data_IF_498823207981
#
_entry.id   IF_498823207981
#
_cell.length_a   1.000
_cell.length_b   1.000
_cell.length_c   1.000
_cell.angle_alpha   90.00
_cell.angle_beta   90.00
_cell.angle_gamma   90.00
#
_symmetry.space_group_name_H-M   'P 1'
#
loop_
_entity.id
_entity.type
_entity.pdbx_description
1 polymer ?
#
# COMPACT_ATOMS: atom_id res chain seq x y z
N UNK A 1 -0.76 31.59 -4.25
CA UNK A 1 0.75 31.24 -3.37
C UNK A 1 0.41 30.72 -2.01
N UNK A 2 -0.37 30.65 -1.13
CA UNK A 2 -0.60 30.05 0.07
C UNK A 2 -0.08 28.40 -0.28
N UNK A 3 -0.46 27.93 -1.05
CA UNK A 3 0.36 26.32 -1.08
C UNK A 3 1.36 25.97 -1.55
N UNK A 4 2.20 26.80 -1.73
CA UNK A 4 4.12 26.48 -1.08
C UNK A 4 4.56 26.48 -0.17
N UNK A 5 3.67 27.50 1.14
CA UNK A 5 3.84 27.53 2.72
C UNK A 5 4.47 25.98 3.12
N UNK A 6 3.57 25.44 2.85
CA UNK A 6 2.91 24.54 3.92
C UNK A 6 3.66 23.03 3.32
N UNK A 7 4.09 22.87 2.20
CA UNK A 7 4.46 21.52 1.45
C UNK A 7 6.21 21.17 2.05
N UNK A 8 6.82 22.00 2.52
CA UNK A 8 8.34 21.92 2.36
C UNK A 8 8.68 21.22 3.76
N UNK A 9 8.35 21.68 4.77
CA UNK A 9 8.92 21.01 6.16
C UNK A 9 8.77 20.12 6.73
N UNK A 10 7.62 19.53 5.96
CA UNK A 10 7.71 18.11 6.61
C UNK A 10 7.85 16.81 5.67
N UNK A 11 8.39 17.21 4.52
CA UNK A 11 8.59 16.12 3.39
C UNK A 11 10.38 15.63 3.93
N UNK A 12 11.17 15.90 4.63
CA UNK A 12 12.76 15.48 5.73
C UNK A 12 11.90 14.32 6.77
N UNK A 13 10.58 15.03 7.39
CA UNK A 13 9.82 14.36 8.44
C UNK A 13 10.12 12.61 8.11
N UNK A 14 8.89 13.04 7.08
CA UNK A 14 7.71 11.80 6.96
C UNK A 14 9.06 10.84 5.68
N UNK A 15 9.93 11.15 5.37
CA UNK A 15 10.83 10.05 4.70
C UNK A 15 11.50 9.02 5.90
N UNK A 16 11.84 9.60 7.45
CA UNK A 16 12.16 8.85 8.72
C UNK A 16 10.86 7.83 8.97
N UNK A 17 10.12 8.10 8.46
CA UNK A 17 8.52 7.20 8.66
C UNK A 17 8.04 6.69 7.57
N UNK A 18 8.32 6.84 6.58
CA UNK A 18 7.76 5.96 5.26
C UNK A 18 8.53 5.18 3.95
N UNK A 19 10.34 5.50 4.32
CA UNK A 19 11.34 5.21 4.45
C UNK A 19 11.50 4.03 5.19
N UNK A 20 11.62 4.52 6.70
CA UNK A 20 11.56 2.99 7.59
C UNK A 20 10.41 2.40 7.50
N UNK A 21 9.91 2.23 7.34
CA UNK A 21 8.64 1.52 7.40
C UNK A 21 8.01 0.59 5.86
N UNK A 22 8.79 1.06 4.78
CA UNK A 22 8.55 0.96 3.47
C UNK A 22 10.02 -0.30 2.84
N UNK A 23 11.06 -0.15 3.19
CA UNK A 23 12.22 -0.96 3.14
C UNK A 23 13.77 -0.77 3.35
N UNK A 24 13.50 0.02 4.35
CA UNK A 24 15.16 -0.06 5.01
C UNK A 24 14.93 -0.54 6.10
N UNK A 25 15.52 -1.63 6.82
CA UNK A 25 15.96 -2.56 8.13
C UNK A 25 14.51 -2.25 8.97
N UNK A 26 13.23 -3.79 8.64
CA UNK A 26 13.24 -4.65 9.27
C UNK A 26 13.67 -4.54 10.76
N UNK A 27 13.42 -4.20 11.98
CA UNK A 27 14.35 -5.04 12.92
C UNK A 27 14.46 -5.95 12.82
N UNK A 28 15.34 -7.18 13.74
CA UNK A 28 15.15 -8.38 13.50
C UNK A 28 13.76 -9.16 14.48
N UNK A 29 13.04 -9.28 13.73
CA UNK A 29 11.99 -10.01 14.35
C UNK A 29 11.26 -10.70 13.18
N UNK A 30 11.52 -10.60 12.02
CA UNK A 30 11.35 -11.76 11.14
C UNK A 30 12.17 -12.90 10.57
N UNK A 31 12.70 -13.43 12.06
CA UNK A 31 13.02 -14.83 11.24
C UNK A 31 12.76 -16.01 12.41
N UNK A 32 11.44 -16.12 12.05
CA UNK A 32 11.36 -17.85 12.31
C UNK A 32 9.91 -17.96 12.27
N UNK A 33 9.43 -19.09 11.38
CA UNK A 33 8.16 -19.94 11.23
C UNK A 33 7.10 -19.11 11.96
N UNK A 34 6.29 -19.66 10.61
CA UNK A 34 4.54 -19.57 10.34
C UNK A 34 3.47 -18.99 11.16
N UNK A 35 3.60 -18.31 12.18
CA UNK A 35 2.68 -17.37 13.25
C UNK A 35 3.03 -15.82 13.02
N UNK A 36 3.49 -15.09 11.79
CA UNK A 36 3.30 -13.37 11.53
C UNK A 36 1.84 -13.09 12.21
N UNK A 37 1.85 -12.25 13.19
CA UNK A 37 0.53 -12.15 13.55
C UNK A 37 -0.69 -11.31 12.61
N UNK A 38 -1.68 -11.48 12.42
CA UNK A 38 -2.95 -11.19 11.27
C UNK A 38 -2.33 -10.42 9.83
N UNK A 39 -1.27 -10.10 9.56
CA UNK A 39 -0.78 -9.45 8.22
C UNK A 39 -0.39 -11.29 7.12
N UNK A 40 -0.64 -11.09 6.36
CA UNK A 40 -0.75 -12.33 5.27
C UNK A 40 -0.28 -11.72 4.11
N UNK A 41 0.67 -12.55 3.01
CA UNK A 41 0.63 -11.91 1.86
C UNK A 41 -0.41 -12.25 0.46
N UNK A 42 -1.15 -13.43 0.76
CA UNK A 42 -2.10 -13.64 -0.04
C UNK A 42 -3.46 -12.65 0.01
N UNK A 43 -3.80 -12.27 1.25
CA UNK A 43 -4.44 -11.50 1.12
C UNK A 43 -4.05 -9.72 1.17
N UNK A 44 -3.20 -9.13 0.37
CA UNK A 44 -2.65 -8.10 0.48
C UNK A 44 -2.17 -7.24 1.61
N UNK A 45 -2.57 -7.79 2.80
CA UNK A 45 -2.22 -7.06 4.26
C UNK A 45 -1.40 -7.21 4.56
N UNK A 46 0.26 -7.94 4.18
CA UNK A 46 1.68 -7.76 4.13
C UNK A 46 1.78 -6.92 3.41
N UNK A 47 2.75 -5.83 3.39
CA UNK A 47 3.32 -5.13 3.10
C UNK A 47 4.30 -5.66 1.49
N UNK A 48 4.63 -5.34 0.17
CA UNK A 48 5.45 -5.51 -0.57
C UNK A 48 5.29 -4.35 -1.12
N UNK A 49 6.63 -4.41 -1.88
CA UNK A 49 7.28 -3.10 -2.86
C UNK A 49 7.00 -2.86 -3.83
N UNK A 50 5.97 -2.00 -4.19
CA UNK A 50 5.20 -1.61 -5.44
C UNK A 50 6.23 -0.70 -6.11
N UNK A 51 6.41 -0.72 -7.22
CA UNK A 51 7.02 0.27 -7.88
C UNK A 51 5.81 1.81 -8.26
N UNK A 52 6.58 2.93 -8.21
CA UNK A 52 5.51 3.44 -8.87
C UNK A 52 4.81 3.74 -9.73
N UNK A 53 3.57 4.20 -9.95
CA UNK A 53 3.13 4.03 -10.94
C UNK A 53 1.87 4.75 -10.89
N UNK A 54 1.58 5.58 -12.21
CA UNK A 54 0.81 7.10 -12.22
C UNK A 54 -0.69 6.15 -12.77
N UNK A 55 -1.59 5.80 -11.51
CA UNK A 55 -2.62 5.30 -12.03
C UNK A 55 -4.00 6.56 -11.52
N UNK A 56 -4.95 6.70 -12.46
CA UNK A 56 -5.49 8.58 -12.01
C UNK A 56 -6.68 7.86 -10.85
N UNK A 57 -7.20 8.98 -10.21
CA UNK A 57 -7.98 8.75 -9.26
C UNK A 57 -9.35 8.01 -9.70
N UNK A 58 -9.72 8.48 -10.97
CA UNK A 58 -11.02 8.26 -11.35
C UNK A 58 -10.78 6.21 -11.76
N UNK A 59 -9.71 5.89 -12.10
CA UNK A 59 -9.55 4.59 -12.39
C UNK A 59 -9.76 3.57 -11.24
N UNK A 60 -8.49 4.47 -10.03
CA UNK A 60 -8.92 4.16 -8.65
C UNK A 60 -10.38 3.33 -7.93
N UNK A 61 -11.24 5.11 -7.93
CA UNK A 61 -11.95 4.74 -8.17
C UNK A 61 -13.35 3.39 -9.10
N UNK A 62 -13.11 3.34 -9.75
CA UNK A 62 -13.89 2.57 -11.02
C UNK A 62 -13.46 0.64 -10.45
N UNK A 63 -12.14 0.77 -9.97
CA UNK A 63 -12.13 -0.46 -9.58
C UNK A 63 -12.42 -0.55 -7.92
N UNK A 64 -12.41 0.12 -7.03
CA UNK A 64 -12.95 0.25 -5.66
C UNK A 64 -14.64 0.25 -6.13
N UNK A 65 -15.11 0.90 -7.31
CA UNK A 65 -16.64 0.42 -6.83
C UNK A 65 -16.91 -0.79 -7.05
N UNK A 66 -16.17 -1.27 -8.61
CA UNK A 66 -16.96 -2.47 -8.51
C UNK A 66 -16.87 -3.70 -7.51
N UNK A 67 -15.80 -3.87 -6.80
CA UNK A 67 -15.83 -4.47 -5.34
C UNK A 67 -16.98 -3.93 -4.10
N UNK A 68 -17.44 -2.46 -4.56
CA UNK A 68 -18.23 -2.06 -3.45
C UNK A 68 -20.17 -2.53 -4.02
N UNK A 69 -19.56 -3.12 -5.27
CA UNK A 69 -21.22 -3.42 -5.43
C UNK A 69 -21.64 -5.09 -5.14
N UNK A 70 -20.23 -6.04 -4.98
CA UNK A 70 -20.44 -7.10 -4.22
C UNK A 70 -20.64 -6.70 -2.43
N UNK A 71 -19.84 -5.69 -2.26
CA UNK A 71 -20.04 -5.99 -0.82
C UNK A 71 -21.26 -5.35 -0.29
N UNK A 72 -21.90 -4.10 -0.95
CA UNK A 72 -23.35 -3.69 -0.71
C UNK A 72 -24.14 -4.86 -1.17
N UNK A 73 -24.25 -5.91 -2.32
CA UNK A 73 -24.96 -7.34 -1.93
C UNK A 73 -25.46 -7.94 -1.22
N UNK A 74 -24.13 -7.67 -0.25
CA UNK A 74 -24.22 -8.40 1.29
C UNK A 74 -24.66 -7.79 2.50
N UNK A 75 -24.13 -6.12 2.62
CA UNK A 75 -24.02 -5.32 3.05
C UNK A 75 -25.07 -4.18 3.56
N UNK A 76 -26.19 -4.08 2.21
CA UNK A 76 -26.49 -2.75 1.55
C UNK A 76 -28.36 -2.81 1.97
N UNK A 77 -28.63 -3.71 2.57
CA UNK A 77 -30.04 -3.73 2.83
C UNK A 77 -30.61 -3.54 4.11
N UNK A 78 -30.66 -2.67 4.51
CA UNK A 78 -31.33 -2.17 5.56
C UNK A 78 -32.47 -2.85 6.40
N UNK A 79 -33.01 -3.23 5.42
CA UNK A 79 -34.49 -4.10 6.28
C UNK A 79 -33.86 -5.40 6.25
N UNK A 80 -32.42 -6.13 6.05
CA UNK A 80 -32.34 -7.14 6.31
C UNK A 80 -31.23 -7.57 7.15
N UNK A 81 -31.42 -8.07 8.43
CA UNK A 81 -30.48 -8.37 9.73
C UNK A 81 -28.88 -9.05 8.81
N UNK A 82 -27.98 -8.62 8.79
CA UNK A 82 -26.50 -9.77 8.02
C UNK A 82 -26.53 -10.94 8.25
N UNK A 83 -27.39 -10.90 9.77
CA UNK A 83 -27.45 -12.60 10.05
C UNK A 83 -28.63 -13.21 9.59
N UNK A 84 -29.54 -12.43 9.43
CA UNK A 84 -30.96 -13.00 8.01
C UNK A 84 -30.66 -12.57 6.61
N UNK A 85 -29.64 -11.93 6.50
CA UNK A 85 -28.95 -12.17 4.72
C UNK A 85 -28.59 -13.67 4.87
N UNK A 86 -27.62 -14.14 6.00
CA UNK A 86 -27.03 -15.21 5.94
C UNK A 86 -28.01 -16.33 5.60
N UNK A 87 -28.96 -16.26 6.91
CA UNK A 87 -29.73 -17.19 7.01
C UNK A 87 -31.50 -17.18 5.93
N UNK A 88 -31.78 -15.71 5.59
CA UNK A 88 -32.81 -16.19 4.34
C UNK A 88 -31.48 -16.90 3.65
N UNK A 89 -30.71 -16.42 2.64
CA UNK A 89 -29.53 -17.22 2.18
C UNK A 89 -29.99 -18.61 2.61
N UNK A 90 -29.67 -19.47 3.59
CA UNK A 90 -29.76 -20.87 4.23
C UNK A 90 -31.24 -21.12 4.01
N UNK A 91 -32.42 -20.69 3.67
CA UNK A 91 -33.73 -20.84 3.68
C UNK A 91 -34.74 -20.79 2.80
N UNK A 92 -34.20 -19.68 1.73
CA UNK A 92 -35.30 -19.45 0.63
C UNK A 92 -33.94 -19.88 -0.80
N UNK A 93 -33.37 -20.89 -0.77
CA UNK A 93 -32.87 -21.66 -2.36
C UNK A 93 -33.32 -22.75 -2.94
N UNK A 94 -34.62 -22.22 -3.21
CA UNK A 94 -35.70 -23.49 -4.03
C UNK A 94 -37.06 -23.78 -3.35
N UNK A 95 -38.19 -23.70 -4.79
CA UNK A 95 -39.26 -24.13 -4.28
C UNK A 95 -39.28 -25.53 -3.85
N UNK A 96 -38.10 -25.97 -3.66
CA UNK A 96 -37.77 -27.65 -2.88
C UNK A 96 -36.66 -27.03 -2.13
N UNK A 97 -37.35 -27.02 -0.65
CA UNK A 97 -36.09 -26.69 0.16
C UNK A 97 -35.42 -27.99 0.79
N UNK A 98 -34.02 -28.37 0.43
CA UNK A 98 -33.27 -29.46 1.12
C UNK A 98 -32.44 -28.55 2.06
N UNK A 99 -32.96 -29.03 3.28
CA UNK A 99 -32.40 -28.86 4.96
C UNK A 99 -31.10 -29.62 5.03
N UNK A 100 -30.17 -30.54 4.21
CA UNK A 100 -29.77 -31.21 4.72
C UNK A 100 -28.44 -30.60 4.59
N UNK A 101 -27.46 -30.90 5.94
CA UNK A 101 -26.57 -30.38 6.32
C UNK A 101 -25.00 -30.07 4.88
N UNK A 102 -25.40 -31.44 4.22
CA UNK A 102 -24.73 -31.75 2.66
C UNK A 102 -24.62 -30.13 1.75
N UNK A 103 -26.36 -29.94 1.80
CA UNK A 103 -26.59 -28.73 0.98
C UNK A 103 -25.82 -27.56 1.29
N UNK A 104 -26.40 -27.65 2.79
CA UNK A 104 -25.84 -26.10 3.41
C UNK A 104 -24.07 -26.51 2.93
N UNK A 105 -23.40 -27.14 3.38
CA UNK A 105 -22.09 -27.25 3.79
C UNK A 105 -21.14 -26.78 1.13
N UNK A 106 -22.12 -27.02 0.78
CA UNK A 106 -21.77 -26.47 -0.37
C UNK A 106 -22.35 -24.99 -0.80
N UNK A 107 -23.62 -24.80 -0.33
CA UNK A 107 -23.70 -23.70 -0.79
C UNK A 107 -22.60 -22.32 -0.12
N UNK A 108 -22.09 -23.08 1.23
CA UNK A 108 -21.10 -21.94 1.84
C UNK A 108 -19.84 -22.26 1.41
N UNK A 109 -19.60 -23.47 0.49
CA UNK A 109 -17.78 -23.42 0.07
C UNK A 109 -18.66 -22.43 -1.19
N UNK A 110 -19.62 -22.24 -1.91
CA UNK A 110 -19.83 -21.55 -3.23
C UNK A 110 -19.77 -19.97 -2.72
N UNK A 111 -20.33 -19.60 -1.56
CA UNK A 111 -20.13 -18.07 -1.21
C UNK A 111 -18.55 -17.98 -0.53
N UNK A 112 -17.92 -18.62 0.17
CA UNK A 112 -16.32 -18.87 0.01
C UNK A 112 -15.89 -18.61 -0.75
N UNK A 113 -16.05 -19.17 -2.08
CA UNK A 113 -15.09 -19.18 -3.14
C UNK A 113 -15.19 -17.52 -4.49
N UNK A 114 -16.77 -17.42 -3.95
CA UNK A 114 -16.76 -16.38 -4.48
C UNK A 114 -16.40 -14.59 -3.76
N UNK A 115 -16.31 -14.84 -2.07
CA UNK A 115 -15.87 -13.77 -1.55
C UNK A 115 -14.17 -13.56 -1.58
N UNK A 116 -13.53 -15.14 -2.04
CA UNK A 116 -11.97 -15.50 -2.14
C UNK A 116 -11.88 -14.86 -3.60
N UNK A 117 -12.73 -14.81 -4.72
CA UNK A 117 -12.24 -14.41 -5.79
C UNK A 117 -12.24 -12.46 -5.88
N UNK A 118 -13.23 -11.98 -4.84
CA UNK A 118 -13.32 -10.57 -4.96
C UNK A 118 -12.06 -10.54 -3.86
N UNK A 119 -12.11 -11.06 -2.86
CA UNK A 119 -10.63 -11.11 -1.81
C UNK A 119 -8.84 -10.37 -2.79
N UNK A 120 -9.54 -11.46 -3.75
CA UNK A 120 -7.93 -11.21 -4.51
C UNK A 120 -8.15 -10.02 -5.37
N UNK A 121 -9.58 -10.04 -6.01
CA UNK A 121 -9.53 -8.40 -6.70
C UNK A 121 -9.31 -7.37 -5.70
N UNK A 122 -10.16 -7.55 -4.37
CA UNK A 122 -9.32 -5.84 -3.39
C UNK A 122 -8.30 -5.78 -3.00
N UNK A 123 -7.43 -6.97 -2.96
CA UNK A 123 -5.84 -7.38 -2.79
C UNK A 123 -5.12 -6.45 -3.88
N UNK A 124 -5.61 -6.65 -5.13
CA UNK A 124 -4.92 -6.36 -6.11
C UNK A 124 -5.19 -4.71 -6.13
N UNK A 125 -6.75 -4.21 -5.98
CA UNK A 125 -7.10 -2.94 -5.74
C UNK A 125 -5.80 -2.15 -5.09
N UNK A 126 -5.86 -2.80 -3.77
CA UNK A 126 -4.56 -2.32 -2.98
C UNK A 126 -3.39 -1.93 -3.14
N UNK A 127 -2.76 -2.75 -4.00
CA UNK A 127 -1.36 -3.06 -4.67
C UNK A 127 -1.44 -1.66 -5.62
N UNK A 128 -2.39 -1.40 -6.66
CA UNK A 128 -2.77 -0.46 -7.49
C UNK A 128 -2.69 1.00 -6.87
N UNK A 129 -3.45 0.90 -5.57
CA UNK A 129 -3.39 2.56 -5.15
C UNK A 129 -2.50 2.82 -4.30
N UNK A 130 -1.06 1.81 -3.82
CA UNK A 130 -0.51 2.05 -3.09
C UNK A 130 0.76 2.65 -3.69
N UNK A 131 0.62 1.47 -5.07
CA UNK A 131 1.71 2.55 -6.31
C UNK A 131 1.11 3.72 -6.48
N UNK A 132 0.40 4.28 -6.71
CA UNK A 132 -0.50 5.31 -7.29
C UNK A 132 0.09 6.29 -6.10
N UNK A 133 -0.22 6.34 -4.72
CA UNK A 133 -0.05 6.80 -3.71
C UNK A 133 1.72 7.11 -4.06
N UNK A 134 2.31 6.01 -4.24
CA UNK A 134 3.96 6.20 -4.30
C UNK A 134 4.40 6.98 -5.60
N UNK A 135 3.77 7.14 -6.47
CA UNK A 135 4.17 8.18 -7.29
C UNK A 135 3.89 8.90 -7.55
N UNK A 136 2.91 9.92 -6.95
CA UNK A 136 1.99 11.21 -6.83
C UNK A 136 3.07 11.61 -5.31
N UNK A 137 3.48 10.73 -4.00
CA UNK A 137 4.11 11.44 -3.40
C UNK A 137 6.17 11.55 -4.08
N UNK A 138 6.63 10.87 -4.63
CA UNK A 138 7.57 10.55 -5.31
C UNK A 138 7.80 12.32 -6.33
N UNK A 139 6.83 12.64 -7.00
CA UNK A 139 6.51 14.34 -7.65
C UNK A 139 6.32 15.16 -6.78
N UNK A 140 5.05 14.59 -5.35
CA UNK A 140 5.81 16.35 -4.70
C UNK A 140 7.01 16.35 -4.01
N UNK A 141 8.11 14.98 -3.76
CA UNK A 141 9.20 15.02 -3.20
C UNK A 141 10.43 16.00 -4.57
N UNK A 142 10.10 15.70 -5.61
CA UNK A 142 10.84 16.01 -6.80
C UNK A 142 10.40 17.77 -6.66
N UNK A 143 9.40 17.93 -7.05
CA UNK A 143 8.87 19.16 -6.83
C UNK A 143 9.15 20.21 -5.65
N UNK A 144 9.34 19.88 -4.41
CA UNK A 144 10.06 19.92 -3.09
C UNK A 144 11.63 20.43 -3.33
N UNK A 145 12.18 19.48 -3.77
CA UNK A 145 13.56 19.33 -4.02
C UNK A 145 14.10 20.64 -4.97
N UNK A 146 13.57 20.84 -6.25
CA UNK A 146 13.82 21.78 -6.95
C UNK A 146 13.25 22.87 -6.74
N UNK A 147 12.37 23.68 -5.78
CA UNK A 147 12.27 24.46 -5.30
C UNK A 147 13.30 25.13 -4.20
N UNK A 148 14.02 23.80 -3.50
CA UNK A 148 15.07 23.78 -2.73
C UNK A 148 16.02 24.91 -3.18
N UNK A 149 16.17 23.91 -4.61
CA UNK A 149 17.70 24.36 -5.28
C UNK A 149 17.53 25.40 -5.86
N UNK A 150 16.29 25.52 -6.37
CA UNK A 150 15.99 27.27 -6.72
C UNK A 150 16.38 28.30 -5.22
N UNK A 151 15.93 28.24 -4.07
CA UNK A 151 16.41 28.75 -2.78
C UNK A 151 17.66 29.31 -2.72
N UNK A 152 18.29 28.04 -2.78
CA UNK A 152 20.19 27.77 -2.72
C UNK A 152 20.63 28.40 -3.50
N UNK A 153 20.18 28.60 -4.82
CA UNK A 153 20.73 29.73 -5.93
C UNK A 153 20.47 30.98 -5.25
N UNK A 154 19.12 31.62 -5.26
CA UNK A 154 18.28 32.64 -5.20
C UNK A 154 19.01 33.53 -3.29
N UNK A 155 19.45 32.55 -3.02
CA UNK A 155 19.69 33.07 -1.55
C UNK A 155 20.89 33.56 -1.16
N UNK A 156 22.43 33.01 -1.66
CA UNK A 156 23.58 34.20 -1.68
C UNK A 156 23.50 35.10 -2.79
N UNK A 157 22.99 35.11 -3.48
CA UNK A 157 22.76 36.37 -4.52
C UNK A 157 21.92 37.65 -4.23
N UNK A 158 21.02 37.26 -3.31
CA UNK A 158 20.30 38.20 -2.52
C UNK A 158 20.81 39.03 -1.61
N UNK A 159 21.21 38.15 -1.18
CA UNK A 159 22.60 38.48 0.39
C UNK A 159 23.91 39.02 -0.41
N UNK A 160 24.42 38.99 -1.48
CA UNK A 160 25.19 39.65 -2.18
C UNK A 160 24.95 41.03 -2.48
N UNK A 161 23.41 40.97 -3.04
CA UNK A 161 23.30 42.20 -3.84
C UNK A 161 22.44 43.16 -2.27
N UNK A 162 22.22 42.52 -0.97
CA UNK A 162 22.06 42.97 -0.16
C UNK A 162 21.99 42.47 1.19
N UNK A 163 23.29 41.80 2.13
CA UNK A 163 22.98 41.41 3.34
C UNK A 163 22.84 42.59 4.52
N UNK A 164 21.36 41.99 5.11
CA UNK A 164 21.32 42.46 6.56
C UNK A 164 21.79 43.43 7.44
N UNK A 165 21.12 44.31 7.74
CA UNK A 165 20.64 45.77 8.10
C UNK A 165 20.60 46.85 7.24
N UNK A 166 21.73 46.75 5.99
CA UNK A 166 21.27 47.44 4.84
C UNK A 166 21.07 46.29 3.44
N UNK A 167 19.75 46.25 2.94
CA UNK A 167 19.72 45.54 1.51
C UNK A 167 19.65 46.32 0.69
N UNK A 168 20.80 47.57 1.31
CA UNK A 168 20.74 48.80 0.75
C UNK A 168 22.20 48.53 -0.49
N UNK A 169 23.50 47.72 0.35
CA UNK A 169 24.54 48.42 -0.05
C UNK A 169 24.96 48.62 -0.88
N UNK A 170 24.70 47.45 -2.08
CA UNK A 170 25.41 47.65 -3.87
C UNK A 170 24.56 48.69 -4.05
N UNK A 171 22.94 48.41 -3.91
CA UNK A 171 21.78 49.28 -4.56
C UNK A 171 22.24 51.05 -4.23
N UNK A 172 22.26 51.13 -2.93
CA UNK A 172 22.67 52.28 -2.45
C UNK A 172 23.59 52.75 -3.52
N UNK A 173 25.20 52.10 -2.89
CA UNK A 173 26.08 52.27 -3.26
C UNK A 173 26.07 52.36 -4.92
N UNK A 174 25.72 52.02 -5.38
CA UNK A 174 25.42 52.77 -7.42
C UNK A 174 24.45 53.92 -7.08
N UNK A 175 23.48 53.81 -6.20
CA UNK A 175 22.33 55.34 -5.74
C UNK A 175 23.22 56.75 -5.51
N UNK A 176 24.44 56.08 -4.77
CA UNK A 176 25.41 57.20 -3.60
C UNK A 176 26.19 57.69 -4.34
N UNK A 177 26.44 57.04 -5.35
CA UNK A 177 27.95 57.20 -6.32
C UNK A 177 27.65 58.27 -6.99
N UNK A 178 26.24 58.98 -7.74
CA UNK A 178 25.61 59.77 -8.49
C UNK A 178 24.85 61.04 -7.61
N UNK A 179 25.87 62.16 -7.42
CA UNK A 179 24.89 62.90 -6.88
C UNK A 179 24.38 64.17 -7.62
N UNK A 180 24.58 64.04 -9.01
CA UNK A 180 24.61 64.91 -10.68
C UNK A 180 23.67 64.70 -11.50
N UNK A 181 23.16 63.32 -11.63
CA UNK A 181 22.03 62.79 -12.58
C UNK A 181 20.93 62.00 -11.65
N UNK A 182 19.92 62.75 -11.59
CA UNK A 182 18.97 61.51 -10.74
C UNK A 182 18.78 60.24 -11.65
N UNK A 183 18.99 59.34 -10.86
CA UNK A 183 18.44 57.89 -11.41
C UNK A 183 17.23 57.11 -10.75
N UNK A 184 16.59 56.39 -11.61
CA UNK A 184 15.19 55.89 -10.68
C UNK A 184 16.25 54.62 -9.29
N UNK A 185 15.66 55.23 -8.16
CA UNK A 185 15.89 53.81 -6.81
C UNK A 185 15.36 52.64 -7.47
N UNK A 186 16.53 51.88 -7.06
CA UNK A 186 16.52 50.39 -7.28
C UNK A 186 15.60 49.19 -5.92
N UNK A 187 14.59 49.28 -6.45
CA UNK A 187 13.64 48.08 -5.72
C UNK A 187 14.89 46.96 -4.59
N UNK A 188 14.28 47.10 -3.60
CA UNK A 188 15.13 45.89 -2.80
C UNK A 188 14.48 44.54 -2.86
N UNK A 189 15.39 43.52 -2.48
CA UNK A 189 15.14 41.95 -2.99
C UNK A 189 14.60 40.88 -1.78
N UNK A 190 13.36 40.59 -1.46
CA UNK A 190 13.41 40.08 -0.17
C UNK A 190 14.48 38.83 -0.21
N UNK A 191 14.69 38.28 0.73
CA UNK A 191 15.19 36.74 1.07
C UNK A 191 14.56 35.94 0.59
N UNK A 192 14.55 34.66 -0.35
CA UNK A 192 13.95 34.05 -0.61
C UNK A 192 13.69 33.27 0.32
N UNK A 193 12.45 32.38 0.23
CA UNK A 193 11.75 31.51 1.14
C UNK A 193 11.35 30.56 0.06
N UNK A 194 10.46 29.25 0.36
CA UNK A 194 9.86 28.39 -0.21
C UNK A 194 8.53 29.14 -0.66
N UNK A 195 7.75 30.19 0.00
CA UNK A 195 6.38 30.66 0.27
C UNK A 195 6.47 32.08 -0.87
N UNK A 196 8.20 32.53 -1.17
CA UNK A 196 7.94 33.74 -2.16
C UNK A 196 9.59 33.15 -3.22
N UNK A 197 9.73 32.66 -3.29
CA UNK A 197 10.84 32.29 -4.05
C UNK A 197 10.46 32.45 -5.73
N UNK A 198 9.54 32.25 -6.02
CA UNK A 198 9.08 32.61 -8.05
C UNK A 198 9.05 34.27 -7.30
N UNK A 199 7.93 35.04 -6.41
CA UNK A 199 8.02 36.49 -6.45
C UNK A 199 9.77 36.72 -5.96
N UNK A 200 10.38 36.21 -5.06
CA UNK A 200 11.57 37.05 -5.44
C UNK A 200 12.38 37.09 -6.57
N UNK A 201 12.52 35.72 -7.60
CA UNK A 201 12.89 35.52 -9.03
C UNK A 201 12.39 36.70 -9.77
N UNK A 202 10.89 36.89 -10.06
CA UNK A 202 10.69 38.06 -10.90
C UNK A 202 10.81 39.23 -10.03
N UNK A 203 11.14 39.57 -8.62
CA UNK A 203 11.59 40.89 -7.86
C UNK A 203 13.30 41.06 -9.33
N UNK A 204 14.16 39.82 -8.91
CA UNK A 204 15.55 40.36 -9.40
C UNK A 204 15.24 40.05 -10.94
N UNK A 205 14.64 39.82 -11.98
CA UNK A 205 13.93 40.27 -12.98
C UNK A 205 13.75 41.28 -13.57
N UNK A 206 12.78 42.29 -12.54
CA UNK A 206 12.60 43.61 -12.43
C UNK A 206 13.25 44.15 -12.65
N UNK A 207 14.89 44.18 -11.33
CA UNK A 207 15.93 44.60 -10.85
C UNK A 207 16.68 44.83 -12.25
N UNK A 208 16.65 43.58 -12.36
CA UNK A 208 17.68 43.62 -14.46
C UNK A 208 17.09 44.40 -15.40
N UNK A 209 15.70 44.73 -15.12
CA UNK A 209 15.36 45.36 -16.55
C UNK A 209 15.54 46.80 -16.12
N UNK A 210 15.32 47.61 -14.74
CA UNK A 210 15.74 48.66 -14.31
C UNK A 210 16.86 49.07 -14.19
N UNK A 211 18.57 48.27 -13.99
CA UNK A 211 19.47 48.05 -14.19
C UNK A 211 19.91 48.33 -15.52
N UNK A 212 19.66 47.17 -16.47
CA UNK A 212 20.05 47.49 -17.69
C UNK A 212 19.39 48.51 -18.59
N UNK A 213 17.85 49.46 -18.25
CA UNK A 213 17.70 50.89 -18.31
C UNK A 213 18.42 51.92 -17.91
N UNK A 214 19.15 51.77 -16.83
CA UNK A 214 19.88 53.14 -16.26
C UNK A 214 21.65 52.69 -16.98
N UNK A 215 21.83 51.77 -17.74
CA UNK A 215 22.90 51.45 -17.76
C UNK A 215 22.57 52.35 -19.46
N UNK A 216 21.68 52.07 -19.84
CA UNK A 216 21.90 52.57 -21.51
C UNK A 216 21.45 54.45 -21.44
N UNK A 217 20.82 55.04 -20.14
CA UNK A 217 20.51 56.14 -19.96
C UNK A 217 22.13 56.76 -19.71
N UNK A 218 22.98 56.06 -18.42
CA UNK A 218 23.79 56.67 -18.42
C UNK A 218 24.96 56.50 -19.68
N UNK A 219 24.43 55.98 -20.40
CA UNK A 219 25.23 56.18 -22.01
C UNK A 219 24.71 56.33 -23.04
N UNK A 220 23.90 57.66 -22.69
CA UNK A 220 23.58 58.58 -23.85
C UNK A 220 24.55 59.26 -24.17
N UNK A 221 24.34 60.16 -25.20
CA UNK A 221 25.27 60.97 -25.48
C UNK A 221 25.28 62.60 -24.71
N UNK A 222 23.60 63.16 -24.61
CA UNK A 222 23.21 63.92 -24.13
C UNK A 222 23.23 64.13 -22.66
N UNK A 223 23.25 63.01 -21.70
CA UNK A 223 23.03 62.88 -20.42
C UNK A 223 24.20 63.60 -19.63
N UNK A 224 24.99 64.13 -19.85
CA UNK A 224 26.42 65.09 -19.49
C UNK A 224 26.19 66.45 -20.18
N UNK A 225 25.32 67.17 -20.61
CA UNK A 225 25.43 68.16 -21.98
C UNK A 225 24.58 69.21 -20.89
N UNK A 226 24.40 69.87 -19.60
CA UNK A 226 23.75 70.47 -18.67
C UNK A 226 25.09 71.02 -17.33
N UNK A 227 25.23 71.85 -17.33
CA UNK A 227 26.44 72.34 -16.13
C UNK A 227 26.56 71.74 -14.94
N UNK A 228 27.26 70.86 -14.53
CA UNK A 228 27.27 70.30 -12.66
C UNK A 228 26.11 68.71 -13.00
N UNK A 229 25.41 68.82 -14.02
CA UNK A 229 25.00 67.28 -14.64
C UNK A 229 25.33 66.32 -15.26
N UNK A 230 26.57 65.25 -14.60
CA UNK A 230 27.21 64.42 -15.25
C UNK A 230 27.04 62.67 -14.84
N UNK A 231 27.70 61.83 -15.23
CA UNK A 231 27.25 60.31 -14.78
C UNK A 231 28.79 60.31 -14.01
N UNK A 232 29.18 59.97 -12.91
CA UNK A 232 30.37 59.59 -12.05
C UNK A 232 31.32 58.40 -12.49
N UNK A 233 32.42 58.51 -13.11
CA UNK A 233 33.18 57.34 -13.27
C UNK A 233 32.87 55.65 -12.16
N UNK A 234 33.14 56.17 -10.89
CA UNK A 234 32.94 55.23 -9.68
C UNK A 234 31.22 54.98 -10.08
N UNK A 235 30.20 55.70 -10.47
CA UNK A 235 28.69 55.18 -10.45
C UNK A 235 28.85 53.72 -11.59
N UNK A 236 29.22 54.81 -13.16
CA UNK A 236 29.23 53.73 -14.09
C UNK A 236 30.11 52.43 -13.83
N UNK A 237 30.78 52.30 -13.53
CA UNK A 237 31.65 51.32 -12.61
C UNK A 237 30.82 50.25 -11.91
N UNK A 238 30.32 50.92 -10.97
CA UNK A 238 29.13 49.97 -10.43
C UNK A 238 27.87 49.71 -10.73
N UNK A 239 27.48 50.65 -11.91
CA UNK A 239 26.28 50.12 -12.64
C UNK A 239 26.77 48.74 -13.79
N UNK A 240 28.04 49.01 -14.07
CA UNK A 240 28.30 47.84 -14.78
C UNK A 240 28.35 46.85 -13.90
N UNK A 241 29.12 46.67 -12.95
CA UNK A 241 29.25 45.41 -12.38
C UNK A 241 28.08 44.98 -11.52
N UNK A 242 27.02 45.66 -11.40
CA UNK A 242 25.67 45.02 -10.79
C UNK A 242 25.05 44.67 -12.08
N UNK A 243 25.16 45.56 -13.16
CA UNK A 243 24.90 44.41 -14.35
C UNK A 243 25.48 43.35 -14.83
N UNK A 244 26.94 43.12 -14.81
CA UNK A 244 27.30 41.68 -14.61
C UNK A 244 26.60 40.44 -13.72
N UNK A 245 26.91 40.99 -12.37
CA UNK A 245 26.22 40.39 -11.48
C UNK A 245 25.05 39.59 -11.71
N UNK A 246 24.07 40.62 -11.77
CA UNK A 246 22.62 39.99 -12.51
C UNK A 246 22.52 39.07 -13.44
N UNK A 247 22.81 39.91 -15.03
CA UNK A 247 22.88 38.67 -15.80
C UNK A 247 23.47 37.70 -15.68
N UNK A 248 24.69 37.13 -14.52
CA UNK A 248 25.16 35.95 -14.71
C UNK A 248 24.26 35.06 -13.63
N UNK A 249 23.65 35.88 -12.37
CA UNK A 249 22.56 35.20 -11.68
C UNK A 249 21.08 34.53 -12.26
N UNK A 250 20.61 35.76 -13.19
CA UNK A 250 19.58 35.41 -14.19
C UNK A 250 19.55 34.12 -14.89
N UNK A 251 20.66 34.44 -15.47
CA UNK A 251 21.39 32.78 -16.83
C UNK A 251 21.51 31.78 -15.43
N UNK A 252 21.89 31.50 -14.55
CA UNK A 252 21.90 30.37 -13.43
C UNK A 252 20.11 29.97 -12.68
N UNK A 253 19.57 31.07 -12.65
CA UNK A 253 18.34 30.93 -11.93
C UNK A 253 17.19 30.93 -13.01
N UNK A 254 17.50 30.89 -14.15
CA UNK A 254 16.08 30.68 -15.13
C UNK A 254 15.53 29.03 -15.13
N UNK A 255 17.13 28.49 -15.73
CA UNK A 255 16.66 27.35 -15.78
C UNK A 255 16.25 26.44 -14.68
N UNK A 256 16.74 26.79 -13.30
CA UNK A 256 16.49 26.43 -11.87
C UNK A 256 14.74 26.69 -11.60
N UNK A 257 14.59 27.62 -12.06
CA UNK A 257 13.23 28.51 -11.84
C UNK A 257 11.94 27.59 -13.20
N UNK A 258 12.51 27.35 -14.03
CA UNK A 258 11.62 26.37 -15.17
C UNK A 258 11.42 25.30 -14.45
N UNK A 259 12.38 24.57 -14.10
CA UNK A 259 12.31 23.15 -13.43
C UNK A 259 11.45 23.20 -12.25
N UNK A 260 11.66 24.08 -11.38
CA UNK A 260 10.97 23.92 -9.98
C UNK A 260 9.05 24.31 -10.54
N UNK A 261 9.21 25.48 -11.30
CA UNK A 261 8.04 25.49 -12.19
C UNK A 261 7.02 23.79 -12.45
N UNK A 262 7.72 23.08 -14.09
CA UNK A 262 7.36 22.09 -13.78
C UNK A 262 7.30 21.08 -13.50
N UNK A 263 7.98 20.54 -12.14
CA UNK A 263 8.16 19.44 -11.33
C UNK A 263 6.40 20.19 -10.05
N UNK A 264 6.64 21.18 -10.22
CA UNK A 264 5.22 21.67 -9.59
C UNK A 264 4.31 21.53 -10.37
N UNK A 265 3.67 21.85 -11.77
CA UNK A 265 2.71 21.44 -12.33
C UNK A 265 2.52 19.79 -12.07
N UNK A 266 3.55 19.02 -12.33
CA UNK A 266 3.53 17.52 -12.23
C UNK A 266 2.87 17.03 -11.31
N UNK A 267 3.14 17.34 -10.07
CA UNK A 267 2.67 16.94 -8.55
C UNK A 267 1.65 17.67 -8.80
N UNK A 268 0.73 18.84 -9.23
CA UNK A 268 -0.52 19.33 -9.25
C UNK A 268 -1.31 18.44 -10.00
N UNK A 269 -0.68 17.37 -10.90
CA UNK A 269 -1.37 17.15 -11.48
C UNK A 269 -2.11 15.58 -11.32
N UNK A 270 -0.51 15.30 -10.20
CA UNK A 270 -0.83 13.92 -9.91
C UNK A 270 -1.28 13.61 -8.07
N UNK A 271 -1.91 15.26 -7.62
CA UNK A 271 -2.71 14.82 -6.36
C UNK A 271 -2.65 13.55 -5.73
N UNK A 272 -2.15 13.38 -4.23
CA UNK A 272 -1.86 12.33 -3.30
C UNK A 272 -3.09 11.56 -2.92
N UNK A 273 -3.89 13.47 -2.36
CA UNK A 273 -5.18 13.20 -1.25
C UNK A 273 -6.07 12.01 -2.03
N UNK A 274 -6.69 12.16 -3.38
CA UNK A 274 -7.77 11.15 -4.06
C UNK A 274 -7.01 9.70 -4.24
N UNK A 275 -5.93 9.66 -4.03
CA UNK A 275 -5.63 8.53 -4.49
C UNK A 275 -5.13 7.37 -3.19
N UNK A 276 -4.57 8.71 -1.93
CA UNK A 276 -4.80 7.85 -0.70
C UNK A 276 -6.33 7.41 -0.05
N UNK A 277 -6.78 8.46 0.00
CA UNK A 277 -8.61 8.28 -0.17
C UNK A 277 -9.04 6.57 -0.94
N UNK A 278 -8.59 6.63 -1.65
CA UNK A 278 -9.00 4.81 -2.46
C UNK A 278 -8.26 4.12 -1.84
N UNK A 279 -6.93 4.37 -1.58
CA UNK A 279 -6.33 3.26 -1.12
C UNK A 279 -6.96 2.54 0.74
N UNK A 280 -7.84 3.45 1.54
CA UNK A 280 -8.28 3.68 2.44
C UNK A 280 -9.52 2.96 2.25
N UNK A 281 -10.45 3.04 1.10
CA UNK A 281 -11.50 2.32 0.63
C UNK A 281 -10.85 0.48 0.41
N UNK A 282 -9.72 0.79 -0.71
CA UNK A 282 -9.46 -0.88 -1.08
C UNK A 282 -8.72 -1.47 0.47
N UNK A 283 -8.61 -1.12 1.27
CA UNK A 283 -8.04 -1.97 2.56
C UNK A 283 -9.44 -1.86 3.36
N UNK A 284 -10.11 -0.91 3.37
CA UNK A 284 -11.24 -1.79 4.29
C UNK A 284 -12.20 -2.57 3.41
N UNK A 285 -12.55 -2.50 2.00
CA UNK A 285 -13.08 -3.78 1.37
C UNK A 285 -12.31 -5.25 1.56
N UNK A 286 -11.16 -5.14 1.25
CA UNK A 286 -9.89 -6.47 2.08
C UNK A 286 -9.97 -7.05 3.27
N UNK A 287 -10.15 -5.94 4.10
CA UNK A 287 -10.49 -6.66 5.89
C UNK A 287 -11.78 -6.75 5.79
N UNK A 288 -12.94 -6.42 4.98
CA UNK A 288 -14.54 -6.99 5.02
C UNK A 288 -14.39 -8.16 4.49
N UNK A 289 -13.63 -8.51 3.69
CA UNK A 289 -14.39 -9.74 2.29
C UNK A 289 -13.07 -10.69 3.39
N UNK A 290 -12.45 -10.59 4.33
CA UNK A 290 -11.41 -11.17 4.85
C UNK A 290 -12.32 -12.10 6.04
N UNK A 291 -13.03 -11.50 6.38
CA UNK A 291 -13.92 -11.55 7.84
C UNK A 291 -15.17 -12.58 7.20
N UNK A 292 -15.83 -12.03 6.18
CA UNK A 292 -16.67 -12.82 5.52
C UNK A 292 -16.29 -13.89 5.05
N UNK A 293 -14.97 -14.54 3.90
CA UNK A 293 -14.46 -15.31 3.70
C UNK A 293 -14.12 -16.52 4.40
N UNK A 294 -13.94 -16.09 5.97
CA UNK A 294 -13.68 -16.49 7.13
C UNK A 294 -15.00 -17.11 7.66
N UNK A 295 -16.03 -16.34 7.56
CA UNK A 295 -17.27 -16.87 8.61
C UNK A 295 -17.73 -17.69 7.35
N UNK A 296 -18.23 -17.72 6.10
CA UNK A 296 -18.37 -18.81 5.04
C UNK A 296 -17.06 -20.01 5.35
N UNK A 297 -16.50 -20.28 5.25
CA UNK A 297 -14.99 -21.11 5.46
C UNK A 297 -15.46 -22.31 6.72
N UNK A 298 -15.80 -21.17 7.72
CA UNK A 298 -16.36 -21.44 9.23
C UNK A 298 -17.55 -22.51 9.21
N UNK A 299 -18.57 -22.21 7.95
CA UNK A 299 -19.86 -22.43 8.35
C UNK A 299 -19.66 -23.75 7.34
N UNK A 300 -19.00 -23.64 6.27
CA UNK A 300 -19.10 -24.81 5.51
C UNK A 300 -18.28 -25.89 6.26
N UNK A 301 -17.03 -25.71 7.23
CA UNK A 301 -16.58 -26.56 8.09
C UNK A 301 -17.82 -27.44 9.21
N UNK A 302 -17.83 -26.14 9.39
CA UNK A 302 -19.51 -27.06 10.64
C UNK A 302 -20.59 -28.01 10.07
N UNK A 303 -20.37 -27.60 8.86
CA UNK A 303 -21.47 -28.25 8.52
C UNK A 303 -20.93 -29.70 7.94
N UNK A 304 -19.72 -29.71 7.55
CA UNK A 304 -18.93 -30.99 7.29
C UNK A 304 -18.94 -32.08 8.13
N UNK A 305 -18.51 -31.60 9.07
CA UNK A 305 -17.92 -32.06 10.38
C UNK A 305 -19.34 -32.94 10.87
N UNK A 306 -20.80 -32.75 10.49
CA UNK A 306 -21.89 -33.23 10.98
C UNK A 306 -21.95 -34.91 11.25
N UNK A 307 -21.31 -35.36 9.96
CA UNK A 307 -20.97 -37.01 10.27
C UNK A 307 -20.13 -37.56 10.84
N UNK A 308 -18.30 -36.83 10.89
CA UNK A 308 -17.68 -36.89 11.54
C UNK A 308 -16.92 -35.96 12.72
N UNK A 309 -17.84 -35.79 14.18
CA UNK A 309 -17.51 -35.23 14.47
C UNK A 309 -16.07 -35.21 15.47
N UNK A 310 -15.47 -34.66 15.40
CA UNK A 310 -13.92 -35.18 16.28
C UNK A 310 -13.59 -34.51 17.73
N UNK A 311 -13.41 -35.51 18.61
CA UNK A 311 -12.87 -35.10 19.70
C UNK A 311 -11.67 -34.24 19.76
N UNK A 312 -11.59 -32.95 20.32
CA UNK A 312 -11.03 -32.19 21.02
C UNK A 312 -10.76 -32.45 22.13
N UNK A 313 -11.33 -32.84 23.16
CA UNK A 313 -11.23 -33.31 23.93
C UNK A 313 -12.39 -34.11 24.92
N UNK A 314 -12.14 -34.63 26.57
CA UNK A 314 -13.39 -35.50 26.69
C UNK A 314 -14.72 -34.75 26.92
N UNK A 315 -14.66 -33.59 26.25
CA UNK A 315 -15.76 -32.89 26.67
C UNK A 315 -16.46 -31.66 25.16
N UNK A 316 -15.29 -31.59 24.82
CA UNK A 316 -15.42 -30.57 23.61
C UNK A 316 -15.02 -31.59 22.54
N UNK A 317 -16.00 -31.01 20.98
CA UNK A 317 -15.63 -31.60 19.68
C UNK A 317 -15.16 -30.60 18.91
N UNK A 318 -14.86 -30.62 17.74
CA UNK A 318 -14.24 -29.77 16.56
C UNK A 318 -15.63 -28.77 15.95
N UNK A 319 -16.41 -29.84 16.00
CA UNK A 319 -17.83 -29.01 15.38
C UNK A 319 -18.40 -27.81 16.57
N UNK A 320 -18.52 -28.05 17.56
CA UNK A 320 -18.07 -27.13 18.51
C UNK A 320 -17.07 -25.86 18.88
N UNK A 321 -16.36 -26.44 19.10
CA UNK A 321 -15.16 -25.48 18.22
C UNK A 321 -15.50 -23.90 16.65
N UNK A 322 -16.18 -24.63 15.90
CA UNK A 322 -15.93 -24.10 14.83
C UNK A 322 -17.65 -23.41 15.28
N UNK A 323 -18.82 -23.50 16.12
CA UNK A 323 -19.97 -22.99 15.99
C UNK A 323 -19.75 -22.04 17.02
N UNK A 324 -18.61 -22.02 18.17
CA UNK A 324 -18.04 -20.96 19.17
C UNK A 324 -17.34 -19.59 18.75
N UNK A 325 -16.85 -19.87 17.29
CA UNK A 325 -16.32 -19.12 16.64
C UNK A 325 -17.55 -17.56 16.22
N UNK A 326 -18.44 -18.52 15.48
CA UNK A 326 -19.28 -17.86 15.12
C UNK A 326 -19.88 -16.11 15.44
N UNK A 327 -20.06 -15.99 16.87
CA UNK A 327 -20.05 -15.17 17.41
C UNK A 327 -19.09 -13.81 17.45
N UNK A 328 -17.65 -14.31 17.40
CA UNK A 328 -16.57 -13.37 17.12
C UNK A 328 -16.18 -12.66 15.58
N UNK A 329 -16.50 -13.99 14.38
CA UNK A 329 -17.01 -13.71 13.62
C UNK A 329 -18.05 -12.55 13.22
N UNK A 330 -19.21 -12.52 13.64
CA UNK A 330 -20.25 -11.60 13.30
C UNK A 330 -20.21 -10.40 13.80
N UNK A 331 -19.39 -10.43 14.76
CA UNK A 331 -18.90 -9.10 15.40
C UNK A 331 -17.45 -8.27 14.66
N UNK A 332 -17.01 -9.25 14.07
CA UNK A 332 -16.08 -8.61 13.00
C UNK A 332 -16.66 -8.16 12.09
N UNK A 333 -17.78 -8.61 11.31
CA UNK A 333 -18.02 -8.57 10.00
C UNK A 333 -18.78 -7.43 10.69
N UNK A 334 -19.58 -6.82 11.44
CA UNK A 334 -20.16 -5.52 11.80
C UNK A 334 -19.43 -4.89 12.05
N UNK A 335 -18.21 -4.56 12.52
CA UNK A 335 -17.11 -4.00 12.85
C UNK A 335 -16.40 -3.43 11.45
N UNK A 336 -16.27 -4.38 10.36
CA UNK A 336 -15.50 -3.91 9.52
C UNK A 336 -16.43 -3.40 8.14
N UNK A 337 -17.32 -3.46 8.20
CA UNK A 337 -19.20 -3.30 7.75
C UNK A 337 -18.91 -1.42 7.97
N UNK A 338 -19.09 -1.61 9.28
CA UNK A 338 -18.61 -0.06 9.94
C UNK A 338 -17.62 1.01 9.09
N UNK A 339 -16.31 0.17 9.35
CA UNK A 339 -15.07 1.16 9.09
C UNK A 339 -15.32 0.92 7.40
N UNK A 340 -15.75 0.21 6.23
CA UNK A 340 -16.35 0.63 5.01
C UNK A 340 -16.92 1.44 4.70
N UNK A 341 -18.15 1.56 5.32
CA UNK A 341 -19.10 2.70 5.55
C UNK A 341 -18.82 3.90 5.39
N UNK A 342 -17.65 4.28 6.86
CA UNK A 342 -16.84 5.71 6.60
C UNK A 342 -16.01 5.78 5.52
N UNK A 343 -15.16 4.61 4.98
CA UNK A 343 -14.57 4.74 3.71
C UNK A 343 -15.15 5.00 2.90
N UNK A 344 -16.58 4.45 2.49
CA UNK A 344 -17.26 4.53 0.97
C UNK A 344 -18.05 6.25 1.27
N UNK A 345 -18.23 6.53 2.91
CA UNK A 345 -18.93 8.04 2.99
C UNK A 345 -17.73 8.89 2.52
N UNK A 346 -16.71 8.69 2.79
CA UNK A 346 -15.50 9.51 2.55
C UNK A 346 -15.01 10.03 1.24
N UNK A 347 -15.03 8.69 0.41
CA UNK A 347 -14.90 8.93 -1.44
C UNK A 347 -15.97 9.39 -1.49
N UNK A 348 -17.56 9.07 -1.42
CA UNK A 348 -18.67 9.58 -1.85
C UNK A 348 -18.45 11.14 -1.69
N UNK A 349 -18.39 11.66 -0.53
CA UNK A 349 -18.43 13.22 -0.02
C UNK A 349 -17.61 13.82 -0.80
N UNK A 350 -16.22 13.36 -1.23
CA UNK A 350 -14.91 13.93 -2.12
C UNK A 350 -15.20 14.12 -3.19
N UNK A 351 -16.08 12.57 -3.93
CA UNK A 351 -15.76 13.17 -5.38
C UNK A 351 -17.82 13.65 -5.72
N UNK A 352 -18.44 13.78 -5.05
CA UNK A 352 -19.79 14.51 -5.15
C UNK A 352 -19.68 15.67 -4.74
N UNK A 353 -18.89 16.17 -3.92
CA UNK A 353 -18.05 17.62 -3.49
C UNK A 353 -17.47 18.31 -5.26
N UNK A 354 -16.81 17.18 -5.61
CA UNK A 354 -15.72 17.85 -6.73
C UNK A 354 -17.23 17.63 -8.16
N UNK A 355 -18.37 16.83 -8.13
CA UNK A 355 -18.87 16.70 -9.05
C UNK A 355 -19.85 18.05 -9.18
N UNK A 356 -20.61 18.44 -7.66
CA UNK A 356 -21.18 19.25 -7.35
C UNK A 356 -21.15 21.02 -7.87
N UNK A 357 -19.57 21.18 -7.47
CA UNK A 357 -18.73 22.59 -7.58
C UNK A 357 -18.11 22.31 -9.09
N UNK A 358 -18.25 21.27 -9.97
CA UNK A 358 -17.55 21.80 -11.16
C UNK A 358 -16.04 21.37 -11.43
N UNK A 359 -15.38 20.45 -10.73
CA UNK A 359 -13.95 20.28 -10.76
C UNK A 359 -13.54 21.46 -9.77
N UNK A 360 -13.88 22.45 -9.35
CA UNK A 360 -13.21 23.50 -8.52
C UNK A 360 -13.50 23.37 -7.35
N UNK A 361 -13.04 22.73 -6.66
CA UNK A 361 -13.44 22.54 -4.95
C UNK A 361 -11.73 22.92 -4.62
N UNK A 362 -12.10 24.14 -4.90
CA UNK A 362 -10.78 25.42 -4.23
C UNK A 362 -10.88 25.28 -2.19
N UNK A 363 -12.58 24.55 -2.22
CA UNK A 363 -12.41 24.64 -0.16
C UNK A 363 -11.64 23.17 0.31
N UNK A 364 -11.87 22.31 -0.50
CA UNK A 364 -11.59 21.17 0.12
C UNK A 364 -9.88 21.65 0.05
N UNK A 365 -9.34 21.78 -1.07
CA UNK A 365 -8.09 21.85 -1.49
C UNK A 365 -7.38 23.01 -0.73
N UNK A 366 -8.15 24.12 0.20
CA UNK A 366 -7.96 24.66 1.29
C UNK A 366 -7.71 24.07 2.78
N UNK A 367 -8.58 23.14 2.83
CA UNK A 367 -9.05 22.76 4.06
C UNK A 367 -7.96 21.17 4.17
N UNK A 368 -7.77 20.79 2.92
CA UNK A 368 -6.42 19.82 3.20
C UNK A 368 -5.45 20.03 2.51
N UNK A 369 -4.62 21.19 3.27
CA UNK A 369 -3.20 21.31 3.14
C UNK A 369 -2.26 20.42 3.68
N UNK A 370 -1.10 21.09 4.14
CA UNK A 370 -0.33 19.67 4.46
C UNK A 370 -0.19 19.36 6.01
N UNK A 371 -0.37 20.09 6.41
CA UNK A 371 -1.21 19.48 7.97
C UNK A 371 -2.52 17.99 7.99
N UNK A 372 -3.04 19.18 7.47
CA UNK A 372 -4.55 17.99 7.01
C UNK A 372 -4.22 16.58 6.25
N UNK A 373 -2.82 16.48 4.92
CA UNK A 373 -2.10 15.40 4.65
C UNK A 373 -1.41 14.72 5.27
N UNK A 374 -0.91 14.98 6.48
CA UNK A 374 -0.47 14.74 7.24
C UNK A 374 -0.77 13.73 8.07
N UNK A 375 -1.69 14.47 8.40
CA UNK A 375 -2.58 14.16 9.37
C UNK A 375 -3.61 13.17 8.83
N UNK A 376 -4.30 13.29 7.88
CA UNK A 376 -4.71 12.34 7.06
C UNK A 376 -3.57 10.91 6.97
N UNK A 377 -2.52 10.90 6.44
CA UNK A 377 -1.77 10.03 6.37
C UNK A 377 -1.52 9.17 7.58
N UNK A 378 -1.23 10.41 8.68
CA UNK A 378 -1.09 9.41 10.19
C UNK A 378 -2.49 8.67 10.14
N UNK A 379 -3.38 9.34 10.16
CA UNK A 379 -4.92 8.73 10.29
C UNK A 379 -4.93 7.16 9.62
N UNK A 380 -4.55 7.59 8.92
CA UNK A 380 -5.05 6.25 7.73
C UNK A 380 -3.19 5.11 8.33
N UNK A 381 -2.72 5.23 8.65
CA UNK A 381 -1.63 4.80 9.52
C UNK A 381 -2.14 4.04 11.07
N UNK A 382 -2.73 4.92 11.75
CA UNK A 382 -2.55 4.37 12.89
C UNK A 382 -3.91 3.65 12.62
N UNK A 383 -5.12 4.29 12.34
CA UNK A 383 -6.39 3.52 11.63
C UNK A 383 -6.19 2.11 11.38
N UNK A 384 -5.13 1.76 10.59
CA UNK A 384 -4.80 0.54 9.42
C UNK A 384 -4.56 -0.22 11.23
N UNK A 385 -3.31 0.30 11.71
CA UNK A 385 -2.50 -0.45 12.65
C UNK A 385 -3.92 -1.09 13.47
N UNK A 386 -4.46 -0.09 14.02
CA UNK A 386 -5.71 -0.14 15.28
C UNK A 386 -6.74 -1.20 14.50
N UNK A 387 -7.64 -0.67 13.14
CA UNK A 387 -8.29 -2.25 12.52
C UNK A 387 -7.58 -3.38 12.37
N UNK A 388 -6.23 -3.54 12.33
CA UNK A 388 -5.39 -5.05 12.37
C UNK A 388 -5.23 -5.69 13.85
N UNK A 389 -4.90 -4.51 15.21
CA UNK A 389 -5.27 -5.16 16.14
C UNK A 389 -6.47 -5.72 16.32
N UNK A 390 -7.80 -4.72 16.01
CA UNK A 390 -8.98 -5.44 16.60
C UNK A 390 -9.39 -6.36 15.89
N UNK A 391 -8.80 -7.03 14.86
CA UNK A 391 -9.07 -7.48 13.84
C UNK A 391 -8.95 -9.14 14.68
N UNK A 392 -7.40 -8.96 14.89
CA UNK A 392 -6.39 -9.27 15.92
C UNK A 392 -7.37 -10.20 16.90
N UNK A 393 -8.15 -9.00 17.79
CA UNK A 393 -8.67 -9.43 19.42
C UNK A 393 -9.74 -10.05 19.10
N UNK A 394 -10.94 -9.32 17.88
CA UNK A 394 -12.25 -9.66 17.53
C UNK A 394 -12.23 -11.51 17.31
N UNK A 395 -11.77 -11.61 16.01
CA UNK A 395 -12.12 -13.00 15.66
C UNK A 395 -11.01 -13.34 14.92
N UNK A 396 -9.31 -12.53 14.23
CA UNK A 396 -8.97 -13.45 13.73
C UNK A 396 -7.99 -14.43 14.11
N UNK A 397 -7.28 -14.45 15.54
CA UNK A 397 -6.98 -15.09 16.75
C UNK A 397 -7.70 -16.14 17.25
N UNK A 398 -9.03 -16.28 17.26
CA UNK A 398 -9.70 -17.37 17.62
C UNK A 398 -9.75 -18.15 16.36
N UNK A 399 -10.07 -17.99 15.63
CA UNK A 399 -9.75 -18.77 14.15
C UNK A 399 -8.90 -19.14 13.96
N UNK A 400 -7.44 -18.72 14.31
CA UNK A 400 -6.38 -19.52 13.68
C UNK A 400 -6.18 -20.35 15.02
N UNK A 401 -6.39 -20.00 16.11
CA UNK A 401 -6.38 -21.31 16.91
C UNK A 401 -7.18 -22.49 16.65
N UNK A 402 -8.86 -22.22 16.23
CA UNK A 402 -9.64 -23.43 15.84
C UNK A 402 -9.03 -23.83 14.64
N UNK A 403 -8.31 -23.52 13.76
CA UNK A 403 -7.87 -24.10 12.47
C UNK A 403 -6.40 -24.70 12.80
N UNK A 404 -5.83 -24.07 13.73
CA UNK A 404 -4.41 -24.99 14.12
C UNK A 404 -4.89 -26.01 14.40
N UNK A 405 -5.96 -26.45 15.53
CA UNK A 405 -6.50 -27.45 16.16
C UNK A 405 -6.85 -28.88 14.92
N UNK A 406 -7.83 -28.17 14.23
CA UNK A 406 -8.53 -29.08 12.82
C UNK A 406 -7.31 -29.96 11.80
N UNK A 407 -6.21 -28.65 11.86
CA UNK A 407 -4.89 -29.32 11.25
C UNK A 407 -3.99 -30.47 11.60
N UNK A 408 -4.11 -29.88 13.36
CA UNK A 408 -3.16 -31.16 14.22
C UNK A 408 -4.10 -32.44 14.25
N UNK A 409 -5.40 -32.45 14.20
CA UNK A 409 -6.13 -33.49 14.18
C UNK A 409 -6.05 -34.25 12.82
N UNK A 410 -6.44 -33.42 11.68
CA UNK A 410 -6.23 -33.90 10.55
C UNK A 410 -4.64 -34.46 10.69
N UNK A 411 -3.57 -34.34 10.72
CA UNK A 411 -2.43 -34.77 11.00
C UNK A 411 -2.35 -35.98 11.63
N UNK A 412 -2.86 -36.42 12.87
CA UNK A 412 -3.20 -37.30 13.25
C UNK A 412 -3.76 -38.38 12.56
N UNK A 413 -5.37 -37.90 12.21
CA UNK A 413 -5.37 -38.85 11.35
C UNK A 413 -4.74 -39.47 10.45
N UNK A 414 -4.49 -38.61 9.61
CA UNK A 414 -3.18 -39.20 8.20
C UNK A 414 -2.05 -39.80 8.92
N UNK A 415 -1.82 -39.86 9.72
CA UNK A 415 -0.78 -40.78 10.47
C UNK A 415 -1.50 -42.07 10.81
N UNK A 416 -2.29 -41.92 11.97
CA UNK A 416 -3.08 -43.14 12.28
C UNK A 416 -3.75 -43.96 10.87
N UNK A 417 -4.15 -43.95 9.80
CA UNK A 417 -4.34 -44.53 8.43
C UNK A 417 -3.17 -45.07 8.23
N UNK A 418 -2.38 -44.12 7.72
CA UNK A 418 -0.96 -44.96 7.22
C UNK A 418 -0.43 -45.90 8.19
N UNK A 419 -0.26 -46.12 9.59
CA UNK A 419 0.12 -46.49 10.42
C UNK A 419 -0.63 -48.07 10.51
N UNK A 420 -2.31 -47.89 10.11
CA UNK A 420 -2.88 -49.03 9.68
C UNK A 420 -3.09 -49.42 8.37
N UNK A 421 -2.72 -48.88 7.60
CA UNK A 421 -1.91 -49.85 6.14
C UNK A 421 -1.11 -50.54 6.31
N UNK A 422 0.19 -49.55 7.04
CA UNK A 422 1.50 -50.26 6.78
C UNK A 422 1.24 -51.74 8.08
N UNK A 423 0.44 -52.07 8.98
CA UNK A 423 0.18 -52.98 9.71
C UNK A 423 -0.73 -53.97 8.64
N UNK A 424 -2.11 -53.66 8.04
CA UNK A 424 -2.07 -54.35 7.42
C UNK A 424 -1.07 -55.49 6.54
N UNK A 425 -0.29 -54.27 5.67
CA UNK A 425 0.44 -55.00 5.02
C UNK A 425 1.68 -55.94 5.86
N UNK A 426 2.16 -55.41 6.91
CA UNK A 426 2.86 -56.74 7.30
C UNK A 426 1.82 -57.72 7.66
N UNK A 427 0.54 -57.75 7.85
CA UNK A 427 -0.18 -58.90 8.39
C UNK A 427 -0.43 -59.96 6.95
N UNK A 428 -0.42 -58.83 6.14
CA UNK A 428 -0.22 -59.64 4.65
C UNK A 428 1.03 -60.42 4.33
N UNK A 429 1.64 -60.08 4.43
CA UNK A 429 3.68 -60.29 3.96
C UNK A 429 3.93 -62.03 5.28
N UNK A 430 3.14 -61.78 6.23
CA UNK A 430 3.35 -62.47 7.72
C UNK A 430 2.65 -63.89 7.06
N UNK A 431 1.07 -63.65 6.64
CA UNK A 431 0.50 -64.82 5.87
C UNK A 431 1.19 -65.48 5.41
N UNK A 432 1.25 -64.42 3.41
CA UNK A 432 2.05 -65.31 2.45
C UNK A 432 4.07 -65.99 2.91
N UNK A 433 4.45 -65.81 4.46
CA UNK A 433 5.58 -65.95 4.79
C UNK A 433 5.35 -67.47 5.52
N UNK A 434 3.96 -67.67 5.90
CA UNK A 434 3.40 -68.58 6.91
C UNK A 434 2.69 -69.68 5.52
N UNK A 435 2.20 -69.51 4.78
CA UNK A 435 1.94 -70.23 3.50
C UNK A 435 3.17 -70.83 2.72
N UNK A 436 3.42 -69.63 2.43
CA UNK A 436 5.38 -70.46 1.83
C UNK A 436 6.05 -71.36 2.54
N UNK A 437 5.99 -71.60 3.94
CA UNK A 437 6.52 -72.43 5.01
C UNK A 437 5.82 -73.34 5.56
N UNK A 438 4.54 -73.67 5.11
CA UNK A 438 3.35 -74.17 5.01
C UNK A 438 3.17 -75.40 3.20
N UNK A 439 3.66 -74.53 2.75
CA UNK A 439 4.08 -75.43 0.99
C UNK A 439 5.40 -75.93 1.19
N UNK A 440 6.32 -76.10 1.91
CA UNK A 440 7.89 -76.03 2.26
C UNK A 440 7.56 -77.40 2.84
N UNK A 441 7.13 -77.10 3.88
CA UNK A 441 6.63 -78.37 4.88
C UNK A 441 5.68 -79.69 4.41
N UNK A 442 4.65 -78.99 3.43
CA UNK A 442 4.27 -80.46 2.57
C UNK A 442 4.81 -80.79 1.91
N UNK A 443 5.60 -79.97 1.32
CA UNK A 443 6.75 -80.63 -0.16
C UNK A 443 7.73 -81.52 0.71
N UNK A 444 7.96 -81.35 1.60
CA UNK A 444 9.18 -82.00 2.42
C UNK A 444 8.66 -83.37 3.11
N UNK A 445 7.16 -83.34 3.60
CA UNK A 445 6.70 -84.29 4.08
C UNK A 445 6.19 -85.27 2.76
N UNK A 446 5.72 -85.12 1.76
CA UNK A 446 5.57 -85.70 0.26
C UNK A 446 6.91 -86.41 -0.35
N UNK A 447 7.99 -85.41 -0.04
CA UNK A 447 9.66 -86.24 -0.68
C UNK A 447 10.02 -87.18 0.43
N UNK A 448 9.23 -87.57 2.21
CA UNK A 448 9.80 -88.77 2.99
C UNK A 448 8.52 -89.83 2.49
N UNK A 449 7.07 -89.53 2.01
CA UNK A 449 6.58 -90.56 1.59
C UNK A 449 6.99 -91.09 0.04
N UNK A 450 7.73 -90.10 -0.56
CA UNK A 450 7.87 -91.22 -2.14
C UNK A 450 9.80 -91.55 -2.02
N UNK A 451 9.86 -91.07 -1.08
CA UNK A 451 11.64 -91.48 -0.34
C UNK A 451 11.28 -92.59 -0.38
N UNK A 452 10.32 -93.67 -0.55
CA UNK A 452 10.12 -95.01 -0.22
C UNK A 452 10.65 -96.09 -1.41
N UNK A 453 10.59 -95.37 -2.16
CA UNK A 453 11.34 -96.32 -3.74
C UNK A 453 11.80 -95.19 -5.12
N UNK A 454 13.47 -95.63 -4.91
CA UNK A 454 14.33 -95.29 -5.86
C UNK A 454 15.28 -96.23 -5.68
N UNK A 455 15.65 -97.45 -6.21
CA UNK A 455 17.05 -98.18 -6.71
C UNK A 455 17.83 -97.65 -7.78
N UNK A 456 18.71 -96.56 -7.17
CA UNK A 456 19.95 -96.36 -8.04
C UNK A 456 19.55 -96.61 -9.85
N UNK A 457 19.84 -95.41 -10.70
CA UNK A 457 20.87 -95.52 -11.42
C UNK A 457 20.98 -93.71 -12.13
N UNK A 458 22.46 -93.77 -12.47
CA UNK A 458 23.06 -92.13 -12.31
C UNK A 458 22.95 -91.76 -13.73
N UNK A 459 22.50 -90.76 -14.03
CA UNK A 459 22.92 -89.73 -15.30
C UNK A 459 22.99 -88.42 -14.84
N UNK A 460 24.29 -88.06 -15.03
CA UNK A 460 25.06 -86.55 -15.04
C UNK A 460 24.25 -85.48 -15.84
N UNK A 461 24.60 -84.36 -15.28
CA UNK A 461 24.81 -83.45 -15.52
C UNK A 461 24.46 -82.69 -16.94
N UNK A 462 23.75 -81.53 -17.10
CA UNK A 462 24.63 -80.01 -16.80
C UNK A 462 23.32 -79.14 -17.28
N UNK A 463 22.37 -78.54 -16.04
CA UNK A 463 21.93 -77.32 -15.54
C UNK A 463 22.84 -76.05 -16.29
N UNK A 464 22.72 -75.28 -17.59
CA UNK A 464 23.20 -73.62 -17.18
C UNK A 464 22.79 -72.75 -16.76
N UNK A 465 23.24 -72.04 -16.26
CA UNK A 465 22.65 -70.52 -15.91
C UNK A 465 23.48 -69.84 -16.96
N UNK A 466 21.27 -68.33 -17.51
CA UNK A 466 21.95 -67.60 -18.25
C UNK A 466 20.91 -66.67 -17.56
N UNK A 467 21.60 -65.58 -16.57
CA UNK A 467 20.96 -64.25 -16.23
C UNK A 467 19.41 -63.59 -16.56
#
# INVERSE_FOLDING_TARGET
MFKNRVRTAALAGAVAIATGLSGFAAPAFAQDTTQQGGFRLEDGSKAVVVEPKNTSPKVLKDLTDETAVYLNGITGNPDNHLYANLVDFFLTLGDDVDPSEEAAAQTFAQARAEAEAELAKASDNVLEARASVKYAAEKDRIATADYDALIALLAPFVHTVGDLNDVNDWIDRVNDLNTHVEFEELDNINTPTRDNAVAVYQSVLALKAKVDDQVKMAGDWNIDKEDGRYVNNEHMKALLSLQALINEGVAEFTPAYEKAVASNIEAQLTNVLPRQLLLERAVAQRDTLRVLKSQFAVMERYFELYQNNELVTVDRTLRTEYIELLGGLHQGILMNVGFLQEADAAVTDYFESLAANGYDDWEYDQATNLDGYLEIKRQFALETYAKAVLNGVVWQHELDRVELIDLALKDEREAAAKAAADRDRELKAAEELAEAQKAIADALAKDKVDGGQSTTKPGTSSFKLSS
#
